data_IF_180851342231
#
_entry.id   IF_180851342231
#
_cell.length_a   1.000
_cell.length_b   1.000
_cell.length_c   1.000
_cell.angle_alpha   90.00
_cell.angle_beta   90.00
_cell.angle_gamma   90.00
#
_symmetry.space_group_name_H-M   'P 1'
#
loop_
_entity.id
_entity.type
_entity.pdbx_description
1 polymer ?
#
# COMPACT_ATOMS: atom_id res chain seq x y z
N UNK A 1 30.67 -15.58 -11.54
CA UNK A 1 29.19 -15.37 -11.52
C UNK A 1 28.46 -16.49 -11.74
N UNK A 2 27.46 -17.24 -11.61
CA UNK A 2 26.95 -18.08 -11.94
C UNK A 2 25.47 -17.60 -13.02
N UNK A 3 25.20 -18.58 -13.97
CA UNK A 3 23.63 -18.40 -14.72
C UNK A 3 22.82 -17.73 -13.90
N UNK A 4 22.55 -18.08 -12.92
CA UNK A 4 21.49 -17.37 -12.14
C UNK A 4 21.30 -15.77 -11.84
N UNK A 5 22.64 -15.89 -11.70
CA UNK A 5 22.78 -13.95 -11.00
C UNK A 5 22.63 -13.30 -11.80
N UNK A 6 23.36 -13.50 -12.78
CA UNK A 6 23.66 -13.05 -14.21
C UNK A 6 21.99 -12.75 -15.29
N UNK A 7 21.41 -13.73 -15.26
CA UNK A 7 20.28 -13.80 -15.91
C UNK A 7 18.63 -12.86 -14.65
N UNK A 8 19.07 -13.20 -13.35
CA UNK A 8 17.75 -12.21 -12.94
C UNK A 8 18.69 -10.52 -12.35
N UNK A 9 19.65 -10.55 -12.18
CA UNK A 9 19.86 -9.25 -11.65
C UNK A 9 20.54 -8.10 -12.76
N UNK A 10 19.99 -8.73 -13.70
CA UNK A 10 20.66 -7.42 -15.06
C UNK A 10 19.73 -6.18 -14.94
N UNK A 11 20.08 -5.25 -15.48
CA UNK A 11 19.61 -3.67 -15.76
C UNK A 11 18.17 -3.52 -16.05
N UNK A 12 17.69 -4.40 -17.41
CA UNK A 12 16.76 -4.77 -17.63
C UNK A 12 15.25 -5.72 -16.86
N UNK A 13 15.81 -6.17 -16.06
CA UNK A 13 14.76 -6.43 -15.18
C UNK A 13 15.29 -6.08 -13.48
N UNK A 14 15.93 -4.50 -13.48
CA UNK A 14 15.83 -4.15 -12.09
C UNK A 14 14.58 -3.87 -11.17
N UNK A 15 14.73 -3.86 -10.07
CA UNK A 15 13.51 -4.03 -9.49
C UNK A 15 13.44 -2.16 -8.47
N UNK A 16 12.25 -1.41 -8.00
CA UNK A 16 12.61 -0.69 -7.75
C UNK A 16 13.01 -0.76 -6.13
N UNK A 17 14.07 0.21 -6.01
CA UNK A 17 14.55 0.24 -4.68
C UNK A 17 14.35 0.41 -3.50
N UNK A 18 15.16 0.38 -2.34
CA UNK A 18 14.06 0.47 -1.06
C UNK A 18 13.98 2.05 -0.70
N UNK A 19 14.93 2.51 -0.99
CA UNK A 19 14.95 3.85 -0.20
C UNK A 19 14.08 5.12 -1.14
N UNK A 20 13.54 4.46 -2.29
CA UNK A 20 12.12 5.07 -3.12
C UNK A 20 10.89 4.67 -2.41
N UNK A 21 10.90 3.15 -2.21
CA UNK A 21 9.96 2.73 -1.80
C UNK A 21 9.39 3.43 0.14
N UNK A 22 10.32 3.22 0.58
CA UNK A 22 10.57 4.05 1.75
C UNK A 22 9.87 5.46 1.61
N UNK A 23 10.42 6.44 0.72
CA UNK A 23 10.26 7.49 0.48
C UNK A 23 8.61 7.88 0.20
N UNK A 24 7.81 6.82 -1.10
CA UNK A 24 6.94 6.33 -1.13
C UNK A 24 5.55 6.19 -0.13
N UNK A 25 6.41 5.33 1.38
CA UNK A 25 5.72 5.23 2.42
C UNK A 25 5.69 6.34 3.40
N UNK A 26 6.46 7.03 3.00
CA UNK A 26 6.33 7.92 4.22
C UNK A 26 5.47 9.43 4.05
N UNK A 27 5.01 9.48 3.00
CA UNK A 27 3.70 10.47 2.58
C UNK A 27 2.48 9.95 2.45
N UNK A 28 1.49 10.16 3.02
CA UNK A 28 0.18 9.90 3.12
C UNK A 28 -0.31 9.78 1.62
N UNK A 29 0.01 11.25 0.99
CA UNK A 29 -0.10 11.94 -0.77
C UNK A 29 0.17 10.79 -1.33
N UNK A 30 1.52 10.35 -1.39
CA UNK A 30 2.21 9.34 -2.32
C UNK A 30 1.33 7.81 -2.32
N UNK A 31 0.95 7.44 -1.12
CA UNK A 31 0.26 6.18 -0.96
C UNK A 31 -1.41 6.33 -1.42
N UNK A 32 -2.21 7.64 -1.28
CA UNK A 32 -3.12 7.47 -1.56
C UNK A 32 -3.02 7.73 -3.41
N UNK A 33 -2.03 8.30 -3.94
CA UNK A 33 -1.90 8.22 -5.31
C UNK A 33 -1.41 6.97 -5.96
N UNK A 34 -0.45 6.08 -5.12
CA UNK A 34 0.16 4.62 -5.71
C UNK A 34 -1.22 3.30 -5.70
N UNK A 35 -2.40 3.81 -4.60
CA UNK A 35 -3.44 3.25 -4.53
C UNK A 35 -4.32 3.82 -5.47
N UNK A 36 -5.02 4.85 -5.89
CA UNK A 36 -5.83 4.73 -6.59
C UNK A 36 -5.17 5.31 -8.39
N UNK A 37 -4.48 4.83 -8.97
CA UNK A 37 -4.21 5.25 -9.88
C UNK A 37 -5.02 4.80 -10.81
N UNK A 38 -4.90 6.04 -12.26
CA UNK A 38 -5.69 5.63 -12.97
C UNK A 38 -5.77 4.43 -13.59
N UNK A 39 -6.71 3.71 -14.24
CA UNK A 39 -6.95 2.66 -15.12
C UNK A 39 -5.54 2.53 -16.27
N UNK A 40 -4.99 1.18 -16.31
CA UNK A 40 -4.00 1.21 -17.53
C UNK A 40 -3.73 -0.04 -17.65
N UNK A 41 -4.04 -0.25 -19.41
CA UNK A 41 -4.16 -1.80 -20.25
C UNK A 41 -3.25 -2.08 -20.01
N UNK A 42 -2.05 -2.04 -19.64
CA UNK A 42 -0.55 -2.28 -20.15
C UNK A 42 0.05 -2.67 -19.04
N UNK A 43 -1.14 -2.45 -17.57
CA UNK A 43 -0.52 -3.32 -16.47
C UNK A 43 -1.45 -4.56 -15.63
N UNK A 44 -1.02 -5.39 -15.17
CA UNK A 44 -2.01 -6.04 -14.70
C UNK A 44 -2.98 -5.98 -13.61
N UNK A 45 -4.10 -6.36 -13.49
CA UNK A 45 -5.30 -5.82 -13.37
C UNK A 45 -5.67 -4.21 -13.20
N UNK A 46 -5.52 -3.64 -14.49
CA UNK A 46 -5.75 -2.37 -14.84
C UNK A 46 -5.10 -1.08 -13.86
N UNK A 47 -3.82 -1.83 -13.05
CA UNK A 47 -2.96 -0.84 -12.00
C UNK A 47 -3.43 -0.85 -10.99
N UNK A 48 -5.03 -1.48 -10.52
CA UNK A 48 -5.59 -1.22 -9.18
C UNK A 48 -4.95 -2.24 -8.28
N UNK A 49 -4.75 -3.18 -8.54
CA UNK A 49 -4.21 -4.08 -7.53
C UNK A 49 -2.49 -3.93 -6.95
N UNK A 50 -1.93 -2.40 -6.42
CA UNK A 50 -0.98 -2.27 -6.47
C UNK A 50 -0.59 -2.69 -5.22
N UNK A 51 0.77 -3.74 -4.58
CA UNK A 51 1.37 -3.47 -3.60
C UNK A 51 2.70 -2.62 -3.38
N UNK A 52 2.61 -1.47 -2.50
CA UNK A 52 3.68 -0.23 -2.32
C UNK A 52 4.93 -1.06 -1.92
N UNK A 53 4.87 -1.67 -1.17
CA UNK A 53 6.06 -2.41 -0.53
C UNK A 53 7.51 -3.45 -1.01
N UNK A 54 6.50 -4.11 -2.66
CA UNK A 54 7.10 -4.69 -2.83
C UNK A 54 7.25 -4.27 -4.47
N UNK A 55 6.27 -3.06 -4.91
CA UNK A 55 6.28 -2.54 -5.60
C UNK A 55 5.93 -3.53 -7.13
N UNK A 56 4.66 -4.08 -6.49
CA UNK A 56 4.35 -4.66 -7.45
C UNK A 56 3.10 -4.91 -8.28
N UNK A 57 2.49 -5.19 -9.58
CA UNK A 57 1.09 -5.26 -9.92
C UNK A 57 0.48 -6.92 -9.55
N UNK A 58 -0.79 -7.01 -9.24
CA UNK A 58 -1.61 -8.06 -9.08
C UNK A 58 -2.94 -7.66 -10.02
N UNK A 59 -3.61 -9.10 -10.25
CA UNK A 59 -4.38 -9.75 -11.19
C UNK A 59 -5.88 -9.26 -10.40
N UNK A 60 -5.91 -9.96 -8.96
CA UNK A 60 -6.96 -9.19 -8.23
C UNK A 60 -6.62 -9.00 -6.56
N UNK A 61 -8.16 -9.16 -5.85
CA UNK A 61 -7.40 -8.34 -4.97
C UNK A 61 -7.52 -9.41 -3.65
N UNK A 62 -7.96 -10.66 -4.31
CA UNK A 62 -7.62 -12.37 -3.59
C UNK A 62 -5.92 -12.61 -3.69
N UNK A 63 -5.44 -12.68 -4.80
CA UNK A 63 -4.48 -12.44 -4.95
C UNK A 63 -3.46 -11.46 -3.88
N UNK A 64 -3.78 -10.48 -4.05
CA UNK A 64 -2.90 -9.23 -3.35
C UNK A 64 -3.11 -9.70 -1.65
N UNK A 65 -4.19 -9.93 -1.42
CA UNK A 65 -4.45 -10.33 0.18
C UNK A 65 -3.50 -11.58 0.68
N UNK A 66 -3.42 -12.72 -0.52
CA UNK A 66 -2.66 -13.99 -0.30
C UNK A 66 -1.22 -13.50 -0.24
N UNK A 67 -0.70 -12.20 -1.43
CA UNK A 67 0.52 -11.90 -1.07
C UNK A 67 1.03 -11.53 -0.13
N UNK A 68 0.45 -10.81 0.72
CA UNK A 68 0.72 -9.80 1.79
C UNK A 68 0.66 -10.49 3.03
N UNK A 69 -0.06 -11.74 3.03
CA UNK A 69 0.73 -13.03 4.34
C UNK A 69 1.94 -14.04 3.85
N UNK A 70 2.16 -13.61 2.82
CA UNK A 70 2.81 -14.74 2.25
C UNK A 70 4.84 -14.16 2.90
N UNK A 71 5.53 -14.99 2.80
CA UNK A 71 7.13 -14.84 3.50
C UNK A 71 7.74 -13.61 2.92
N UNK A 72 7.30 -13.96 1.08
CA UNK A 72 7.96 -12.51 0.55
C UNK A 72 7.87 -11.36 0.96
N UNK A 73 6.48 -10.82 1.13
CA UNK A 73 5.80 -10.21 1.57
C UNK A 73 6.59 -9.73 3.42
N UNK A 74 6.66 -10.48 3.95
CA UNK A 74 6.80 -10.02 4.77
C UNK A 74 8.73 -9.94 5.39
N UNK A 75 9.29 -10.55 4.54
CA UNK A 75 10.81 -9.89 4.58
C UNK A 75 10.64 -8.66 4.01
N UNK A 76 9.99 -8.07 2.92
CA UNK A 76 10.39 -7.13 2.68
C UNK A 76 9.53 -5.93 3.53
N UNK A 77 8.54 -6.24 4.52
CA UNK A 77 8.05 -5.20 5.04
C UNK A 77 8.99 -5.28 6.43
N UNK A 78 9.77 -6.11 7.01
CA UNK A 78 11.18 -5.92 7.63
C UNK A 78 12.17 -5.32 7.13
N UNK A 79 12.84 -5.84 6.03
CA UNK A 79 13.58 -4.75 5.31
C UNK A 79 13.29 -3.00 5.63
N UNK A 80 12.08 -2.55 5.22
CA UNK A 80 11.72 -1.57 4.67
C UNK A 80 11.69 -0.53 6.52
N UNK A 81 11.13 -1.31 7.89
CA UNK A 81 11.14 -1.35 8.77
C UNK A 81 12.82 -0.50 9.43
N UNK A 82 13.93 -0.61 8.82
CA UNK A 82 14.80 0.01 9.23
C UNK A 82 14.94 0.98 8.23
N UNK A 83 16.11 2.62 8.45
CA UNK A 83 16.28 3.69 7.93
C UNK A 83 17.08 2.77 6.50
N UNK A 84 16.57 3.30 5.38
CA UNK A 84 17.24 2.79 4.15
C UNK A 84 18.86 3.67 4.35
N UNK A 85 19.43 2.53 3.70
CA UNK A 85 20.68 3.45 3.44
C UNK A 85 21.10 4.04 2.16
N UNK A 86 21.76 5.32 2.42
CA UNK A 86 21.86 6.53 1.92
C UNK A 86 23.15 6.51 1.16
N UNK A 87 23.74 7.14 0.09
CA UNK A 87 25.53 7.43 -0.14
C UNK A 87 26.09 8.28 1.13
N UNK A 88 25.14 9.07 1.75
CA UNK A 88 25.88 9.60 2.69
C UNK A 88 25.93 9.05 3.69
N UNK A 89 25.27 7.55 4.26
CA UNK A 89 25.79 6.79 5.31
C UNK A 89 27.53 6.03 4.84
N UNK A 90 27.63 5.81 3.45
CA UNK A 90 29.03 5.52 2.99
C UNK A 90 29.97 6.60 3.24
N UNK A 91 29.80 7.66 2.54
CA UNK A 91 30.43 8.91 2.96
C UNK A 91 31.04 9.14 4.31
N UNK A 92 30.16 9.15 5.29
CA UNK A 92 29.96 9.30 6.75
C UNK A 92 31.08 8.01 7.34
N UNK A 93 30.91 6.95 6.59
CA UNK A 93 31.76 5.73 7.21
C UNK A 93 33.58 6.22 6.70
N UNK A 94 33.44 6.92 6.06
CA UNK A 94 34.90 7.34 5.44
C UNK A 94 35.06 8.68 5.73
N UNK A 95 34.71 9.24 6.92
CA UNK A 95 34.57 10.53 7.69
C UNK A 95 34.69 11.93 6.95
N UNK A 96 33.49 11.50 5.91
CA UNK A 96 33.16 12.50 4.84
C UNK A 96 31.69 13.44 5.34
N UNK A 97 31.41 14.29 4.78
CA UNK A 97 30.26 14.67 5.36
C UNK A 97 29.37 14.36 6.67
N UNK A 98 30.03 14.18 7.58
CA UNK A 98 29.63 13.71 8.65
C UNK A 98 28.13 14.23 10.03
N UNK A 99 28.45 15.81 9.37
CA UNK A 99 27.05 17.04 9.94
C UNK A 99 25.91 16.86 8.87
N UNK A 100 26.16 16.71 7.56
CA UNK A 100 25.11 16.27 6.57
C UNK A 100 24.00 14.52 6.92
N UNK A 101 25.21 13.68 7.27
CA UNK A 101 24.74 12.56 7.82
C UNK A 101 24.16 12.26 9.53
N UNK A 102 24.34 13.19 10.37
CA UNK A 102 23.96 13.62 11.61
C UNK A 102 22.31 14.26 11.43
N UNK A 103 22.19 15.21 10.78
CA UNK A 103 20.94 15.97 10.31
C UNK A 103 19.69 14.90 9.63
N UNK A 104 20.81 14.24 8.24
CA UNK A 104 19.91 12.96 7.93
C UNK A 104 19.27 12.25 9.17
N UNK A 105 19.90 11.22 9.75
CA UNK A 105 19.86 10.92 10.88
C UNK A 105 18.30 11.15 11.90
N UNK A 106 18.58 12.33 12.42
CA UNK A 106 17.46 13.32 13.40
C UNK A 106 16.73 13.74 12.25
N UNK A 107 16.48 13.90 10.86
CA UNK A 107 15.36 14.12 10.45
C UNK A 107 14.32 12.45 9.81
N UNK A 108 14.94 11.40 10.54
CA UNK A 108 14.64 10.23 10.01
C UNK A 108 13.82 9.60 11.08
N UNK A 109 14.37 10.16 12.67
CA UNK A 109 13.68 9.82 13.83
C UNK A 109 12.60 10.71 13.62
N UNK A 110 12.30 12.10 13.17
CA UNK A 110 11.13 12.48 13.28
C UNK A 110 10.50 12.13 12.36
N UNK A 111 10.64 11.56 11.24
CA UNK A 111 9.44 11.20 10.42
C UNK A 111 9.36 9.71 10.83
N UNK A 112 10.11 8.86 11.87
CA UNK A 112 9.45 7.81 12.80
C UNK A 112 8.55 8.02 13.36
N UNK A 113 8.63 8.94 14.37
CA UNK A 113 7.52 9.49 15.48
C UNK A 113 6.24 10.22 14.89
N UNK A 114 6.50 10.92 13.57
CA UNK A 114 5.34 11.40 12.85
C UNK A 114 4.66 10.07 12.64
N UNK A 115 5.20 9.26 11.79
CA UNK A 115 4.35 7.61 11.57
C UNK A 115 3.88 6.98 12.98
N UNK A 116 4.45 7.12 13.64
CA UNK A 116 3.74 6.39 15.01
C UNK A 116 2.60 7.04 15.19
N UNK A 117 2.75 8.44 16.00
CA UNK A 117 1.41 9.27 15.68
C UNK A 117 0.35 9.21 14.72
N UNK A 118 0.80 9.27 13.77
CA UNK A 118 -0.66 8.55 12.77
C UNK A 118 -0.67 7.48 12.18
N UNK A 119 -0.39 6.79 13.00
CA UNK A 119 -0.33 4.97 12.50
C UNK A 119 -1.64 4.80 11.79
N UNK A 120 -2.57 4.99 12.84
CA UNK A 120 -4.41 4.67 11.98
C UNK A 120 -4.79 4.78 11.03
N UNK A 121 -3.78 6.61 10.48
CA UNK A 121 -4.34 7.19 9.53
C UNK A 121 -3.34 6.40 8.27
N UNK A 122 -2.17 5.99 8.53
CA UNK A 122 -1.40 5.19 7.42
C UNK A 122 -2.03 3.65 7.42
N UNK A 123 -2.24 3.35 8.60
CA UNK A 123 -3.29 2.27 8.20
C UNK A 123 -4.31 2.12 7.92
N UNK A 124 -5.47 2.88 8.02
CA UNK A 124 -6.28 2.90 6.68
C UNK A 124 -6.55 3.16 5.76
N UNK A 125 -5.21 4.07 5.34
CA UNK A 125 -4.86 4.07 3.94
C UNK A 125 -4.23 2.94 3.08
N UNK A 126 -2.85 2.13 4.28
CA UNK A 126 -2.32 0.94 3.52
C UNK A 126 -3.67 -0.19 3.14
N UNK A 127 -4.60 -0.18 4.12
CA UNK A 127 -5.48 -1.04 4.29
C UNK A 127 -6.78 -0.72 3.30
N UNK A 128 -7.03 0.50 2.99
CA UNK A 128 -7.81 0.59 1.84
C UNK A 128 -8.40 -0.59 1.00
N UNK A 129 -9.43 -1.16 0.49
CA UNK A 129 -9.44 -2.32 -0.43
C UNK A 129 -10.88 -1.68 -0.86
N UNK A 130 -10.68 -2.11 -2.59
CA UNK A 130 -11.59 -1.23 -3.36
C UNK A 130 -12.74 -2.97 -4.04
N UNK A 131 -13.97 -3.05 -3.06
CA UNK A 131 -14.58 -4.00 -3.26
C UNK A 131 -15.90 -3.82 -4.05
N UNK A 132 -15.77 -2.79 -4.38
CA UNK A 132 -16.50 -2.53 -5.56
C UNK A 132 -16.19 -2.46 -6.79
N UNK A 133 -14.75 -2.55 -7.10
CA UNK A 133 -14.33 -3.00 -8.12
C UNK A 133 -14.18 -4.97 -8.40
N UNK A 134 -14.26 -5.12 -7.36
CA UNK A 134 -13.73 -6.84 -7.52
C UNK A 134 -15.43 -7.24 -7.83
N UNK A 135 -16.09 -6.65 -7.18
CA UNK A 135 -17.84 -7.07 -7.04
C UNK A 135 -18.24 -6.87 -8.61
N UNK A 136 -18.07 -5.89 -9.49
CA UNK A 136 -17.87 -5.29 -11.26
C UNK A 136 -17.16 -6.53 -11.73
N UNK A 137 -15.86 -6.81 -11.57
CA UNK A 137 -15.18 -7.45 -12.44
C UNK A 137 -15.54 -9.31 -12.11
N UNK A 138 -16.12 -9.52 -11.04
CA UNK A 138 -15.96 -10.85 -10.90
C UNK A 138 -17.62 -11.29 -10.89
N UNK A 139 -18.44 -10.20 -10.76
CA UNK A 139 -19.77 -10.89 -10.78
C UNK A 139 -20.30 -11.44 -9.57
N UNK A 140 -19.94 -11.37 -8.68
CA UNK A 140 -20.09 -12.22 -7.60
C UNK A 140 -19.58 -11.13 -6.52
N UNK A 141 -20.85 -10.56 -5.69
CA UNK A 141 -20.21 -9.43 -4.77
C UNK A 141 -19.81 -10.22 -3.40
N UNK A 142 -19.18 -9.57 -2.59
CA UNK A 142 -18.24 -9.76 -1.68
C UNK A 142 -19.33 -9.74 -0.47
N UNK A 143 -19.04 -11.07 0.68
CA UNK A 143 -19.80 -11.30 1.66
C UNK A 143 -19.77 -10.17 2.83
N UNK A 144 -18.92 -9.42 2.37
CA UNK A 144 -19.15 -7.78 3.35
C UNK A 144 -19.84 -6.91 2.40
N UNK A 145 -19.61 -6.52 0.96
CA UNK A 145 -20.81 -6.08 0.35
C UNK A 145 -22.51 -6.37 0.52
N UNK A 146 -22.51 -7.38 0.46
CA UNK A 146 -24.06 -8.18 0.32
C UNK A 146 -24.29 -7.87 1.99
N UNK A 147 -23.40 -7.84 2.71
CA UNK A 147 -24.12 -7.57 4.48
C UNK A 147 -24.27 -5.94 4.80
N UNK A 148 -23.69 -5.06 4.08
CA UNK A 148 -23.71 -3.69 4.13
C UNK A 148 -24.89 -3.19 2.95
N UNK A 149 -25.04 -3.93 1.80
CA UNK A 149 -26.17 -3.95 1.21
C UNK A 149 -27.53 -3.80 2.05
N UNK A 150 -27.51 -5.31 2.59
CA UNK A 150 -29.08 -5.62 3.60
C UNK A 150 -28.69 -4.73 4.53
N UNK A 151 -27.82 -4.24 5.39
CA UNK A 151 -27.98 -3.24 6.24
C UNK A 151 -28.83 -1.78 5.83
N UNK A 152 -28.57 -1.46 4.84
CA UNK A 152 -28.70 -0.56 3.79
C UNK A 152 -30.12 -0.09 3.94
N UNK A 153 -30.52 -1.61 3.37
CA UNK A 153 -31.81 -1.87 3.31
C UNK A 153 -33.00 -2.36 4.14
N UNK A 154 -32.44 -2.41 5.60
CA UNK A 154 -32.89 -2.30 6.59
C UNK A 154 -33.16 -1.02 7.25
N UNK A 155 -32.13 0.01 6.94
CA UNK A 155 -32.39 0.79 7.43
C UNK A 155 -33.18 1.75 6.43
N UNK A 156 -33.72 1.45 5.27
CA UNK A 156 -33.84 2.49 4.33
C UNK A 156 -35.94 1.86 4.56
N UNK A 157 -36.08 0.50 4.93
CA UNK A 157 -37.32 -0.27 5.77
C UNK A 157 -37.47 0.50 6.71
N UNK A 158 -36.53 0.52 7.79
CA UNK A 158 -37.23 1.58 8.93
C UNK A 158 -37.47 2.64 9.15
N UNK A 159 -36.81 3.65 7.93
CA UNK A 159 -36.90 4.77 7.96
C UNK A 159 -38.73 5.13 6.65
N UNK A 160 -38.74 4.05 6.08
CA UNK A 160 -39.78 4.12 5.51
C UNK A 160 -41.11 3.68 6.37
N UNK A 161 -41.25 3.16 7.49
CA UNK A 161 -42.21 2.75 8.00
C UNK A 161 -42.66 3.74 8.91
N UNK A 162 -41.96 5.02 8.88
CA UNK A 162 -42.57 6.33 10.13
C UNK A 162 -43.41 7.17 9.15
N UNK A 163 -44.05 6.83 8.01
CA UNK A 163 -44.80 8.18 7.65
C UNK A 163 -45.93 7.55 7.28
N UNK A 164 -46.43 6.57 7.54
CA UNK A 164 -47.90 6.27 7.21
C UNK A 164 -49.05 5.84 8.67
N UNK A 165 -48.94 6.76 9.11
CA UNK A 165 -50.03 6.90 10.62
C UNK A 165 -51.13 8.50 10.46
N UNK A 166 -52.28 8.06 10.12
CA UNK A 166 -53.50 8.25 10.13
C UNK A 166 -53.37 10.14 9.80
N UNK A 167 -54.16 10.49 9.10
CA UNK A 167 -55.08 11.34 8.59
C UNK A 167 -56.26 10.72 8.31
N UNK A 168 -57.22 10.39 8.68
CA UNK A 168 -59.06 10.31 7.91
C UNK A 168 -59.69 11.27 8.95
#
# INVERSE_FOLDING_TARGET
MGRYSVKRYKTKRRTRDLDLIYNDLSNPESINKLKNQPLDELKPGLGQYYCIECAKYFENQVILDRHCRSKVHKRRVKELKERPYLPLEAEAAADVNMEKFAASVEKYKQLEHYKLENKEEFDKLINQKKDNLDAIITGVPSEEFQKEQQSLQEEVISKGQGEVAMEE
#
